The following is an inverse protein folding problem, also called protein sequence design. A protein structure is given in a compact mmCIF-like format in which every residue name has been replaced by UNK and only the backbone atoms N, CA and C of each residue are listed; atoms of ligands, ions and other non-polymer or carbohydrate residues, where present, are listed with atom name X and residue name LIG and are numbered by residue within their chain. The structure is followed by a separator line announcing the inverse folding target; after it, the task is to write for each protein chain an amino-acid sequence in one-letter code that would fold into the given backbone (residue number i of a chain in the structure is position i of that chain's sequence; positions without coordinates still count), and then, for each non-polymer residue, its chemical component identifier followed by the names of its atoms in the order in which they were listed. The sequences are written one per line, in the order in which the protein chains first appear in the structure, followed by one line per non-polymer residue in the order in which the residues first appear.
data_IF_512662589559
#
_entry.id   IF_512662589559
#
_cell.length_a   1.000
_cell.length_b   1.000
_cell.length_c   1.000
_cell.angle_alpha   90.00
_cell.angle_beta   90.00
_cell.angle_gamma   90.00
#
_symmetry.space_group_name_H-M   'P 1'
#
loop_
_entity.id
_entity.type
_entity.pdbx_description
1 polymer ?
#
# COMPACT_ATOMS: atom_id res chain seq x y z
N UNK A 1 -56.86 11.36 15.00
CA UNK A 1 -56.07 12.93 15.18
C UNK A 1 -55.33 13.07 14.34
N UNK A 2 -55.52 13.73 13.47
CA UNK A 2 -55.90 15.02 13.47
C UNK A 2 -55.12 15.71 13.18
N UNK A 3 -54.25 16.37 12.58
CA UNK A 3 -54.23 17.87 12.34
C UNK A 3 -53.75 18.22 11.47
N UNK A 4 -53.93 18.27 9.68
CA UNK A 4 -53.17 18.64 8.60
C UNK A 4 -54.26 19.96 8.80
N UNK A 5 -53.27 21.29 8.72
CA UNK A 5 -53.69 22.69 8.62
C UNK A 5 -53.38 23.22 7.24
N UNK A 6 -54.95 23.25 6.97
CA UNK A 6 -54.72 23.90 5.38
C UNK A 6 -54.39 25.21 5.63
N UNK A 7 -53.46 25.82 5.06
CA UNK A 7 -52.91 27.23 4.64
C UNK A 7 -53.42 27.56 3.75
N UNK A 8 -54.56 28.29 3.16
CA UNK A 8 -55.50 28.96 2.17
C UNK A 8 -54.19 30.00 1.52
N UNK A 9 -53.71 30.23 0.29
CA UNK A 9 -53.12 31.40 -0.12
C UNK A 9 -54.00 32.44 -0.38
N UNK A 10 -52.93 33.44 -0.14
CA UNK A 10 -53.21 34.94 -0.17
C UNK A 10 -54.12 35.23 -1.58
N UNK A 11 -55.03 36.15 -1.29
CA UNK A 11 -55.78 36.52 -2.41
C UNK A 11 -55.10 37.34 -3.41
N UNK A 12 -55.37 37.21 -4.73
CA UNK A 12 -54.20 37.97 -5.78
C UNK A 12 -54.61 39.68 -5.97
N UNK A 13 -55.79 40.17 -5.10
CA UNK A 13 -56.39 41.06 -5.29
C UNK A 13 -55.53 42.38 -4.69
N UNK A 14 -54.59 42.12 -3.62
CA UNK A 14 -54.44 42.80 -2.93
C UNK A 14 -53.08 43.41 -2.67
N UNK A 15 -51.98 42.56 -3.97
CA UNK A 15 -50.91 43.27 -4.51
C UNK A 15 -51.04 44.36 -5.44
N UNK A 16 -51.98 44.77 -6.25
CA UNK A 16 -52.59 45.79 -7.11
C UNK A 16 -52.32 47.30 -6.54
N UNK A 17 -52.64 47.46 -5.11
CA UNK A 17 -52.92 48.85 -4.62
C UNK A 17 -51.60 49.21 -4.26
N UNK A 18 -50.25 48.18 -4.24
CA UNK A 18 -49.00 49.11 -3.85
C UNK A 18 -48.29 49.69 -4.84
N UNK A 19 -48.70 49.65 -6.15
CA UNK A 19 -48.35 50.82 -7.13
C UNK A 19 -49.27 51.67 -7.59
N UNK A 20 -49.67 52.18 -7.03
CA UNK A 20 -50.24 53.39 -7.41
C UNK A 20 -48.88 54.71 -7.68
N UNK A 21 -48.74 54.54 -8.73
CA UNK A 21 -47.62 55.88 -9.05
C UNK A 21 -48.57 56.93 -9.39
N UNK A 22 -48.02 57.45 -8.46
CA UNK A 22 -48.19 58.85 -8.66
C UNK A 22 -47.85 59.78 -9.69
N UNK A 23 -48.34 59.51 -10.81
CA UNK A 23 -47.87 60.40 -12.27
C UNK A 23 -47.30 62.14 -11.55
N UNK A 24 -46.16 62.38 -12.17
CA UNK A 24 -45.88 63.95 -11.95
C UNK A 24 -45.38 64.87 -11.03
N UNK A 25 -44.21 64.10 -10.20
CA UNK A 25 -43.67 65.31 -8.98
C UNK A 25 -42.47 65.38 -9.67
N UNK A 26 -41.64 64.49 -10.67
CA UNK A 26 -40.34 64.70 -11.20
C UNK A 26 -40.01 65.59 -12.36
N UNK A 27 -40.73 66.73 -12.10
CA UNK A 27 -40.37 67.59 -13.46
C UNK A 27 -39.17 68.37 -13.31
N UNK A 28 -38.83 68.81 -12.07
CA UNK A 28 -37.58 69.49 -11.56
C UNK A 28 -36.08 68.95 -11.60
N UNK A 29 -35.78 67.76 -11.52
CA UNK A 29 -34.67 67.16 -11.47
C UNK A 29 -33.56 67.48 -12.42
N UNK A 30 -32.52 67.44 -11.95
CA UNK A 30 -31.02 68.09 -13.21
C UNK A 30 -30.94 66.62 -13.23
N UNK A 31 -30.81 66.44 -14.87
CA UNK A 31 -30.44 65.65 -15.64
C UNK A 31 -29.32 64.79 -15.10
N UNK A 32 -29.55 63.36 -14.84
CA UNK A 32 -28.29 62.57 -14.01
C UNK A 32 -27.57 62.01 -14.56
N UNK A 33 -26.80 62.75 -15.45
CA UNK A 33 -25.38 62.47 -16.44
C UNK A 33 -24.13 63.32 -16.17
N UNK A 34 -23.92 63.63 -15.23
CA UNK A 34 -22.62 63.82 -14.65
C UNK A 34 -22.18 64.33 -13.17
N UNK A 35 -21.01 63.75 -12.63
CA UNK A 35 -20.30 63.36 -11.67
C UNK A 35 -20.69 62.95 -10.46
N UNK A 36 -20.35 61.43 -10.24
CA UNK A 36 -20.19 60.97 -9.26
C UNK A 36 -19.13 59.22 -9.52
N UNK A 37 -17.86 60.03 -9.97
CA UNK A 37 -17.18 57.95 -9.82
C UNK A 37 -16.80 58.49 -8.62
N UNK A 38 -17.87 57.34 -7.36
CA UNK A 38 -17.85 57.11 -6.19
C UNK A 38 -16.69 57.01 -5.79
N UNK A 39 -15.93 57.40 -4.77
CA UNK A 39 -14.72 56.64 -4.08
C UNK A 39 -14.86 55.34 -3.80
N UNK A 40 -15.91 54.55 -3.72
CA UNK A 40 -16.59 53.09 -3.76
C UNK A 40 -16.35 52.58 -5.43
N UNK A 41 -16.07 53.11 -6.23
CA UNK A 41 -15.76 52.65 -7.29
C UNK A 41 -14.17 52.04 -7.29
N UNK A 42 -13.36 52.92 -6.33
CA UNK A 42 -11.91 52.34 -6.62
C UNK A 42 -11.86 51.01 -5.84
N UNK A 43 -12.80 51.27 -4.83
CA UNK A 43 -12.74 50.24 -3.63
C UNK A 43 -13.28 48.49 -4.34
N UNK A 44 -14.23 48.84 -5.23
CA UNK A 44 -14.81 47.80 -5.87
C UNK A 44 -13.73 47.15 -6.79
N UNK A 45 -13.34 48.03 -7.75
CA UNK A 45 -12.53 47.66 -8.96
C UNK A 45 -11.00 47.09 -8.35
N UNK A 46 -10.11 47.73 -7.08
CA UNK A 46 -9.50 47.41 -5.53
C UNK A 46 -9.92 45.38 -5.43
N UNK A 47 -10.98 45.06 -5.23
CA UNK A 47 -11.42 44.12 -4.42
C UNK A 47 -12.01 43.01 -5.58
N UNK A 48 -12.21 43.15 -6.83
CA UNK A 48 -12.71 42.70 -8.09
C UNK A 48 -10.87 42.17 -8.72
N UNK A 49 -10.04 43.15 -8.82
CA UNK A 49 -9.09 43.26 -8.94
C UNK A 49 -7.69 41.39 -8.16
N UNK A 50 -7.82 41.81 -7.04
CA UNK A 50 -7.50 40.70 -5.93
C UNK A 50 -8.01 39.76 -6.16
N UNK A 51 -9.63 39.86 -6.23
CA UNK A 51 -10.83 38.48 -6.32
C UNK A 51 -10.50 37.51 -7.77
N UNK A 52 -10.16 38.66 -8.89
CA UNK A 52 -9.78 37.80 -10.08
C UNK A 52 -8.35 37.01 -10.31
N UNK A 53 -7.46 38.01 -9.86
CA UNK A 53 -6.02 37.34 -9.64
C UNK A 53 -5.69 35.89 -9.17
N UNK A 54 -6.17 35.42 -8.35
CA UNK A 54 -6.93 34.47 -7.31
C UNK A 54 -7.19 33.16 -8.21
N UNK A 55 -8.47 33.83 -8.62
CA UNK A 55 -8.98 32.85 -9.88
C UNK A 55 -8.24 32.43 -10.79
N UNK A 56 -7.78 33.15 -11.57
CA UNK A 56 -6.82 33.26 -12.10
C UNK A 56 -5.72 31.99 -11.86
N UNK A 57 -4.82 32.36 -11.17
CA UNK A 57 -3.80 31.25 -10.30
C UNK A 57 -4.74 29.99 -10.21
N UNK A 58 -5.80 30.15 -9.64
CA UNK A 58 -6.30 28.85 -9.50
C UNK A 58 -7.33 27.84 -10.89
N UNK A 59 -7.10 28.48 -11.91
CA UNK A 59 -7.50 28.24 -13.22
C UNK A 59 -6.54 27.53 -14.05
N UNK A 60 -5.00 28.15 -13.43
CA UNK A 60 -3.74 28.07 -14.11
C UNK A 60 -3.41 26.45 -13.53
N UNK A 61 -3.69 25.95 -11.62
CA UNK A 61 -3.37 25.13 -10.73
C UNK A 61 -4.27 23.78 -11.87
N UNK A 62 -5.71 23.94 -12.19
CA UNK A 62 -6.40 23.32 -12.82
C UNK A 62 -5.75 22.58 -13.69
N UNK A 63 -5.43 23.63 -14.82
CA UNK A 63 -4.78 22.89 -16.17
C UNK A 63 -3.98 21.90 -15.73
N UNK A 64 -2.70 22.51 -14.84
CA UNK A 64 -1.46 22.04 -14.49
C UNK A 64 -2.00 20.23 -13.92
N UNK A 65 -2.74 20.22 -13.43
CA UNK A 65 -3.61 19.07 -12.44
C UNK A 65 -3.74 18.10 -13.84
N UNK A 66 -4.69 18.80 -14.35
CA UNK A 66 -5.41 18.01 -15.21
C UNK A 66 -4.39 17.07 -16.77
N UNK A 67 -2.94 18.38 -16.87
CA UNK A 67 -1.94 17.65 -17.21
C UNK A 67 -1.07 16.28 -17.22
N UNK A 68 -1.11 16.34 -15.89
CA UNK A 68 -0.29 15.32 -14.80
C UNK A 68 -1.46 14.30 -14.82
N UNK A 69 -2.33 14.21 -14.73
CA UNK A 69 -3.11 13.54 -14.41
C UNK A 69 -3.26 12.38 -15.81
N UNK A 70 -3.71 13.25 -17.18
CA UNK A 70 -3.78 12.68 -18.12
C UNK A 70 -2.28 11.63 -18.65
N UNK A 71 -1.05 12.59 -18.28
CA UNK A 71 -0.10 11.78 -18.55
C UNK A 71 -0.05 10.21 -17.51
N UNK A 72 -0.13 10.20 -16.62
CA UNK A 72 -0.24 9.08 -15.46
C UNK A 72 -1.51 8.27 -15.70
N UNK A 73 -2.25 8.34 -16.73
CA UNK A 73 -3.24 7.83 -16.66
C UNK A 73 -3.03 6.81 -18.58
N UNK A 74 -1.77 7.33 -19.62
CA UNK A 74 -1.32 7.18 -20.33
C UNK A 74 -0.23 5.73 -20.19
N UNK A 75 0.54 6.43 -19.06
CA UNK A 75 1.51 5.68 -18.63
C UNK A 75 1.05 4.75 -18.01
N UNK A 76 -0.37 4.17 -17.18
CA UNK A 76 -1.32 3.46 -16.88
C UNK A 76 -1.44 2.45 -18.18
N UNK A 77 -1.69 2.96 -18.84
CA UNK A 77 -2.24 2.29 -20.66
C UNK A 77 -1.33 1.55 -20.97
N UNK A 78 0.12 2.11 -20.97
CA UNK A 78 1.21 0.81 -21.51
C UNK A 78 1.63 0.25 -20.09
N UNK A 79 1.69 0.45 -19.25
CA UNK A 79 1.66 -0.54 -18.25
C UNK A 79 0.73 -1.66 -18.69
N UNK A 80 -0.54 -1.48 -18.83
CA UNK A 80 -1.23 -2.66 -19.19
C UNK A 80 -1.26 -2.98 -19.88
N UNK A 81 -1.48 -2.50 -21.45
CA UNK A 81 -0.86 -2.91 -22.34
C UNK A 81 0.71 -4.22 -22.70
N UNK A 82 1.60 -3.73 -22.07
CA UNK A 82 2.29 -4.40 -21.69
C UNK A 82 2.31 -6.01 -20.91
N UNK A 83 1.54 -5.63 -19.78
CA UNK A 83 1.05 -6.88 -19.08
C UNK A 83 0.20 -8.02 -19.88
N UNK A 84 -0.37 -7.20 -20.67
CA UNK A 84 -1.66 -7.96 -21.52
C UNK A 84 -0.80 -8.98 -22.73
N UNK A 85 0.38 -8.40 -22.67
CA UNK A 85 1.22 -8.91 -24.13
C UNK A 85 1.95 -10.18 -23.26
N UNK A 86 2.07 -10.08 -22.20
CA UNK A 86 2.77 -11.42 -21.10
C UNK A 86 1.87 -12.07 -20.79
N UNK A 87 0.98 -11.60 -20.51
CA UNK A 87 -0.86 -12.59 -20.16
C UNK A 87 -1.09 -13.99 -21.36
N UNK A 88 -0.94 -12.78 -22.59
CA UNK A 88 -1.42 -13.74 -23.89
C UNK A 88 0.08 -14.84 -24.11
N UNK A 89 1.10 -14.17 -23.65
CA UNK A 89 1.85 -15.30 -23.94
C UNK A 89 2.35 -16.52 -23.02
N UNK A 90 1.91 -16.24 -21.36
CA UNK A 90 1.56 -17.10 -20.59
C UNK A 90 0.01 -18.23 -21.33
N UNK A 91 -1.01 -17.89 -21.70
CA UNK A 91 -1.99 -18.54 -22.66
C UNK A 91 -1.89 -19.16 -23.61
N UNK A 92 -1.03 -18.78 -24.25
CA UNK A 92 -0.18 -19.84 -25.84
C UNK A 92 0.96 -21.02 -25.21
N UNK A 93 1.84 -20.49 -24.02
CA UNK A 93 2.08 -21.47 -23.17
C UNK A 93 1.91 -22.81 -22.79
N UNK A 94 0.54 -22.67 -21.77
CA UNK A 94 -0.60 -23.48 -21.28
C UNK A 94 -0.96 -24.35 -22.50
N UNK A 95 -1.25 -24.17 -23.56
CA UNK A 95 -1.81 -24.77 -24.49
C UNK A 95 -1.29 -25.85 -25.44
N UNK A 96 0.49 -26.00 -24.97
CA UNK A 96 1.48 -27.07 -24.84
C UNK A 96 2.19 -26.72 -23.93
N UNK A 97 2.24 -27.40 -22.81
CA UNK A 97 2.83 -27.56 -22.05
C UNK A 97 4.66 -27.86 -22.65
N UNK A 98 4.92 -28.74 -22.94
CA UNK A 98 6.42 -29.14 -23.54
C UNK A 98 6.84 -28.06 -24.28
N UNK A 99 6.35 -27.10 -25.31
CA UNK A 99 6.63 -25.88 -25.72
C UNK A 99 7.10 -24.76 -24.62
N UNK A 100 6.02 -24.72 -23.57
CA UNK A 100 6.08 -23.70 -22.42
C UNK A 100 7.66 -24.20 -21.86
N UNK A 101 7.74 -25.47 -21.43
CA UNK A 101 9.20 -25.68 -20.98
C UNK A 101 10.30 -25.54 -21.55
N UNK A 102 10.32 -25.58 -23.12
CA UNK A 102 11.90 -25.42 -23.47
C UNK A 102 11.69 -24.05 -23.85
N UNK A 103 10.51 -22.75 -23.93
CA UNK A 103 10.58 -21.62 -23.64
C UNK A 103 11.04 -20.96 -22.35
N UNK A 104 10.76 -21.61 -21.50
CA UNK A 104 11.12 -21.00 -20.35
C UNK A 104 12.86 -21.03 -19.85
N UNK A 105 13.21 -22.61 -20.56
CA UNK A 105 14.48 -23.12 -20.35
C UNK A 105 15.47 -21.70 -21.36
N UNK A 106 15.13 -21.69 -22.63
CA UNK A 106 15.73 -20.80 -23.41
C UNK A 106 15.92 -19.38 -22.70
N UNK A 107 14.71 -18.88 -22.18
CA UNK A 107 15.16 -17.80 -21.55
C UNK A 107 15.62 -17.10 -20.29
N UNK A 108 15.53 -18.83 -19.16
CA UNK A 108 16.39 -19.03 -18.29
C UNK A 108 18.25 -19.21 -18.74
N UNK A 109 18.21 -19.32 -19.95
CA UNK A 109 19.74 -19.57 -20.37
C UNK A 109 19.80 -18.02 -20.85
N UNK A 110 19.07 -17.29 -21.50
CA UNK A 110 19.31 -16.10 -22.09
C UNK A 110 19.69 -14.93 -20.69
N UNK A 111 19.20 -15.44 -19.82
CA UNK A 111 19.17 -14.28 -18.78
C UNK A 111 20.50 -14.50 -18.03
N UNK A 112 20.93 -16.00 -18.24
CA UNK A 112 22.16 -16.48 -17.48
C UNK A 112 23.45 -15.71 -18.23
N UNK A 113 23.11 -15.90 -19.59
CA UNK A 113 23.98 -15.19 -20.34
C UNK A 113 24.09 -13.54 -20.08
N UNK A 114 22.98 -12.85 -19.86
CA UNK A 114 22.44 -11.46 -19.55
C UNK A 114 23.87 -11.13 -18.53
N UNK A 115 23.67 -12.11 -17.81
CA UNK A 115 24.59 -11.85 -16.45
C UNK A 115 25.71 -12.05 -16.36
N UNK A 116 26.42 -12.67 -16.64
CA UNK A 116 27.33 -13.27 -17.38
C UNK A 116 28.05 -12.19 -18.28
N UNK A 117 27.35 -11.77 -18.94
CA UNK A 117 28.38 -10.70 -19.48
C UNK A 117 27.82 -8.90 -18.89
N UNK A 118 27.60 -8.92 -17.48
CA UNK A 118 27.04 -7.59 -17.10
C UNK A 118 26.45 -6.92 -17.70
N UNK A 119 25.79 -7.56 -18.33
CA UNK A 119 24.29 -6.37 -18.60
C UNK A 119 23.59 -6.37 -17.76
N UNK A 120 23.12 -7.38 -16.94
CA UNK A 120 21.92 -7.10 -15.83
C UNK A 120 23.01 -7.59 -14.87
N UNK A 121 23.41 -5.88 -13.81
CA UNK A 121 23.54 -5.88 -12.52
C UNK A 121 22.96 -7.24 -11.61
N UNK A 122 23.29 -7.65 -10.60
CA UNK A 122 23.50 -8.37 -9.74
C UNK A 122 24.51 -8.25 -8.57
N UNK A 123 23.79 -7.74 -7.26
CA UNK A 123 24.15 -7.48 -6.26
C UNK A 123 24.41 -8.46 -5.13
N UNK A 124 25.50 -9.16 -4.67
CA UNK A 124 25.93 -9.61 -4.31
C UNK A 124 25.02 -9.57 -2.21
N UNK A 125 24.25 -9.90 -1.58
CA UNK A 125 23.86 -10.01 -0.21
C UNK A 125 24.44 -11.34 0.76
N UNK A 126 24.71 -10.64 2.14
CA UNK A 126 25.22 -11.25 3.07
C UNK A 126 23.77 -11.64 3.91
N UNK A 127 23.77 -12.96 4.73
CA UNK A 127 22.84 -12.71 5.49
C UNK A 127 22.73 -11.96 6.53
N UNK A 128 21.33 -11.73 7.12
CA UNK A 128 21.28 -10.19 8.17
C UNK A 128 21.75 -9.06 8.06
N UNK A 129 22.04 -8.81 6.69
CA UNK A 129 22.31 -7.56 6.35
C UNK A 129 20.79 -6.93 5.53
N UNK A 130 21.41 -5.81 5.53
CA UNK A 130 20.18 -4.59 4.63
C UNK A 130 20.63 -3.92 3.02
N UNK A 131 20.16 -4.14 1.59
CA UNK A 131 20.60 -4.14 0.89
C UNK A 131 20.04 -2.87 0.33
N UNK A 132 20.13 -1.74 -0.38
CA UNK A 132 19.37 -0.84 -1.12
C UNK A 132 19.59 -0.50 -2.55
N UNK A 133 18.39 -0.58 -3.03
CA UNK A 133 18.10 -0.94 -4.52
C UNK A 133 17.00 0.50 -4.73
N UNK A 134 17.56 1.01 -6.23
CA UNK A 134 16.65 1.94 -6.51
C UNK A 134 16.76 2.11 -8.01
N UNK A 135 15.61 2.12 -8.51
CA UNK A 135 15.04 1.35 -10.45
C UNK A 135 14.87 3.29 -11.11
N UNK A 136 15.32 3.33 -12.10
CA UNK A 136 14.92 4.48 -13.16
C UNK A 136 13.17 4.26 -13.60
N UNK A 137 13.10 5.50 -14.07
CA UNK A 137 12.06 5.90 -14.52
C UNK A 137 11.40 4.96 -15.08
N UNK A 138 11.79 4.32 -15.77
CA UNK A 138 11.31 2.57 -16.86
C UNK A 138 10.79 1.46 -15.97
N UNK A 139 11.02 1.26 -14.79
CA UNK A 139 11.22 0.32 -13.43
C UNK A 139 12.12 -0.85 -14.36
N UNK A 140 11.73 -1.53 -13.90
CA UNK A 140 12.56 -2.92 -14.79
C UNK A 140 12.89 -4.09 -13.66
N UNK A 141 13.65 -4.86 -13.33
CA UNK A 141 14.32 -5.82 -12.80
C UNK A 141 15.82 -5.40 -12.02
N UNK A 142 15.90 -5.95 -11.01
CA UNK A 142 16.97 -5.84 -10.04
C UNK A 142 17.11 -7.25 -9.46
N UNK A 143 18.15 -7.50 -9.28
CA UNK A 143 18.65 -8.75 -8.86
C UNK A 143 19.59 -8.90 -7.93
N UNK A 144 19.74 -9.48 -6.65
CA UNK A 144 20.50 -10.01 -5.53
C UNK A 144 20.26 -11.17 -5.24
N UNK A 145 21.84 -11.75 -4.56
CA UNK A 145 22.30 -13.02 -4.55
C UNK A 145 22.75 -13.19 -3.11
N UNK A 146 22.22 -14.03 -2.27
CA UNK A 146 22.57 -14.68 -1.23
C UNK A 146 23.36 -16.21 -1.12
N UNK A 147 23.90 -16.41 0.08
CA UNK A 147 23.75 -17.94 0.07
C UNK A 147 24.34 -18.20 1.26
N UNK A 148 23.34 -19.33 1.72
CA UNK A 148 23.08 -19.75 2.58
C UNK A 148 24.39 -21.32 2.93
N UNK A 149 25.01 -20.63 3.85
CA UNK A 149 25.95 -22.14 4.34
C UNK A 149 25.54 -22.86 5.22
N UNK A 150 26.37 -24.08 4.80
CA UNK A 150 25.77 -25.73 5.34
C UNK A 150 25.22 -25.16 7.06
N UNK A 151 25.74 -24.51 8.02
CA UNK A 151 25.60 -24.29 9.31
C UNK A 151 24.15 -23.64 9.67
N UNK A 152 23.68 -23.09 8.27
CA UNK A 152 22.29 -22.80 8.47
C UNK A 152 21.13 -23.28 7.55
N UNK A 153 21.56 -24.62 7.19
CA UNK A 153 20.72 -25.77 6.75
C UNK A 153 19.03 -25.52 7.11
N UNK A 154 18.74 -25.67 8.35
CA UNK A 154 17.73 -26.19 9.42
C UNK A 154 17.40 -24.48 9.63
N UNK A 155 17.89 -22.99 9.26
CA UNK A 155 16.97 -22.14 10.07
C UNK A 155 16.17 -21.34 8.96
N UNK A 156 15.24 -20.38 9.35
CA UNK A 156 14.10 -19.33 8.91
C UNK A 156 14.62 -18.55 8.46
N UNK A 157 14.07 -18.61 6.81
CA UNK A 157 14.92 -17.21 6.14
C UNK A 157 13.46 -16.45 5.78
N UNK A 158 13.75 -15.47 6.05
CA UNK A 158 12.96 -13.98 5.91
C UNK A 158 13.61 -13.14 4.73
N UNK A 159 13.16 -12.97 3.65
CA UNK A 159 13.44 -11.76 2.91
C UNK A 159 12.18 -10.95 3.24
N UNK A 160 12.66 -9.52 3.27
CA UNK A 160 11.65 -8.72 3.03
C UNK A 160 11.75 -7.49 2.58
N UNK A 161 11.01 -7.23 1.97
CA UNK A 161 11.54 -5.24 0.51
C UNK A 161 10.73 -4.52 1.56
N UNK A 162 11.51 -3.33 2.04
CA UNK A 162 10.86 -1.93 2.09
C UNK A 162 11.21 -1.11 1.31
N UNK A 163 9.96 -0.60 0.81
CA UNK A 163 9.85 0.35 -0.44
C UNK A 163 9.83 1.68 0.43
N UNK A 164 10.47 2.47 -0.10
CA UNK A 164 10.30 4.02 0.11
C UNK A 164 9.78 5.06 -1.05
N UNK A 165 9.92 4.63 -2.09
CA UNK A 165 9.17 5.03 -3.31
C UNK A 165 8.67 3.80 -4.16
N UNK A 166 7.19 3.76 -4.72
CA UNK A 166 7.05 3.22 -5.92
C UNK A 166 6.36 2.13 -5.24
N UNK A 167 6.22 0.66 -6.12
CA UNK A 167 5.50 -0.69 -5.88
C UNK A 167 6.30 -1.56 -6.80
N UNK A 168 7.54 -1.79 -5.70
CA UNK A 168 8.00 -2.92 -6.17
C UNK A 168 7.66 -4.27 -5.85
N UNK A 169 7.38 -5.20 -6.86
CA UNK A 169 7.42 -6.66 -6.32
C UNK A 169 8.25 -7.32 -6.00
N UNK A 170 8.47 -8.63 -4.82
CA UNK A 170 9.51 -9.54 -4.82
C UNK A 170 9.22 -10.88 -5.10
N UNK A 171 10.21 -11.64 -5.50
CA UNK A 171 10.63 -12.93 -6.05
C UNK A 171 11.81 -13.55 -5.88
N UNK A 172 11.86 -14.57 -5.50
CA UNK A 172 12.90 -15.68 -4.93
C UNK A 172 12.86 -17.26 -5.12
N UNK A 173 13.71 -17.60 -5.63
CA UNK A 173 13.97 -18.99 -6.44
C UNK A 173 15.82 -19.02 -5.77
N UNK A 174 15.56 -21.16 -5.53
CA UNK A 174 17.21 -21.20 -5.30
C UNK A 174 17.68 -21.75 -6.56
N UNK A 175 16.86 -21.66 -7.90
CA UNK A 175 17.37 -22.57 -8.88
C UNK A 175 18.06 -21.88 -9.73
N UNK A 176 17.30 -20.75 -9.63
CA UNK A 176 17.69 -19.74 -11.23
C UNK A 176 17.07 -18.29 -10.67
N UNK A 177 17.26 -17.35 -11.74
CA UNK A 177 17.03 -15.82 -11.30
C UNK A 177 15.53 -15.80 -11.68
N UNK A 178 14.51 -15.29 -10.54
CA UNK A 178 13.56 -15.37 -10.77
C UNK A 178 12.93 -14.52 -11.92
N UNK A 179 11.59 -14.43 -13.04
CA UNK A 179 10.69 -13.57 -13.80
C UNK A 179 9.60 -13.74 -13.24
N UNK A 180 8.68 -13.30 -13.95
CA UNK A 180 7.07 -12.93 -13.55
C UNK A 180 6.54 -14.18 -14.05
N UNK A 181 6.79 -15.17 -14.85
CA UNK A 181 6.71 -16.49 -14.76
C UNK A 181 7.08 -17.80 -13.81
N UNK A 182 8.52 -17.12 -13.46
CA UNK A 182 9.70 -18.39 -12.92
C UNK A 182 9.63 -18.04 -11.60
N UNK A 183 9.56 -18.29 -10.58
CA UNK A 183 10.22 -18.22 -9.33
C UNK A 183 9.51 -19.56 -8.21
N UNK A 184 10.04 -19.36 -6.94
CA UNK A 184 9.94 -20.51 -6.50
C UNK A 184 8.51 -19.67 -5.67
N UNK A 185 9.10 -18.64 -4.77
CA UNK A 185 8.30 -17.92 -3.82
C UNK A 185 7.92 -16.55 -4.26
N UNK A 186 6.77 -16.11 -3.69
CA UNK A 186 6.35 -14.56 -3.59
C UNK A 186 5.56 -14.37 -2.92
N UNK A 187 5.23 -13.17 -1.96
CA UNK A 187 4.77 -13.07 -1.04
C UNK A 187 3.44 -12.79 -1.72
N UNK A 188 2.51 -13.06 -0.41
CA UNK A 188 0.73 -13.57 -0.72
C UNK A 188 0.64 -11.69 -0.96
N UNK A 189 -0.77 -11.53 -1.75
CA UNK A 189 -1.22 -10.46 -2.01
C UNK A 189 -1.57 -9.51 -0.86
N UNK A 190 -1.87 -9.55 0.24
CA UNK A 190 -1.56 -9.49 1.81
C UNK A 190 -0.46 -8.67 2.20
N UNK A 191 0.48 -9.48 1.83
CA UNK A 191 1.91 -9.39 2.10
C UNK A 191 2.91 -8.88 1.09
N UNK A 192 2.62 -7.97 0.32
CA UNK A 192 3.68 -8.02 -0.87
C UNK A 192 5.03 -7.36 -0.54
N UNK A 193 5.26 -7.60 0.75
CA UNK A 193 6.65 -6.60 1.20
C UNK A 193 7.82 -7.65 1.79
N UNK A 194 6.82 -9.53 2.18
CA UNK A 194 7.55 -10.27 2.76
C UNK A 194 7.70 -11.61 2.38
N UNK A 195 8.91 -12.20 1.81
CA UNK A 195 8.94 -13.79 1.73
C UNK A 195 8.94 -14.41 3.17
N UNK A 196 8.56 -15.87 3.88
CA UNK A 196 9.03 -16.33 4.97
C UNK A 196 8.96 -17.86 4.32
N UNK A 197 10.43 -18.44 4.26
CA UNK A 197 10.71 -19.73 3.88
C UNK A 197 11.16 -20.54 4.45
N UNK A 198 10.75 -21.78 5.19
CA UNK A 198 10.50 -22.47 5.70
C UNK A 198 11.86 -24.02 5.82
N UNK A 199 12.64 -24.18 6.93
CA UNK A 199 13.26 -25.03 6.14
C UNK A 199 12.79 -26.73 6.19
N UNK A 200 11.27 -26.72 6.50
CA UNK A 200 10.40 -27.91 5.78
C UNK A 200 10.10 -27.70 4.43
N UNK A 201 9.98 -26.97 3.55
CA UNK A 201 10.11 -26.64 2.61
C UNK A 201 10.97 -27.35 1.38
N UNK A 202 10.10 -28.21 0.39
CA UNK A 202 11.48 -29.31 0.19
C UNK A 202 12.19 -28.26 -1.03
N UNK A 203 11.53 -27.08 -1.15
CA UNK A 203 12.62 -26.56 -2.50
C UNK A 203 13.71 -25.55 -1.39
N UNK A 204 13.86 -25.77 0.00
CA UNK A 204 14.91 -24.74 0.69
C UNK A 204 16.23 -25.77 0.37
N UNK A 205 16.75 -24.93 0.58
CA UNK A 205 18.21 -25.91 -0.01
C UNK A 205 19.57 -25.20 0.55
N UNK A 206 20.44 -25.87 0.92
CA UNK A 206 21.83 -24.93 1.05
C UNK A 206 22.41 -24.36 -0.06
N UNK A 207 22.89 -23.47 -0.11
CA UNK A 207 23.46 -22.89 -1.61
C UNK A 207 23.23 -21.58 -1.70
N UNK A 208 23.18 -20.83 -3.22
CA UNK A 208 22.72 -19.65 -3.80
C UNK A 208 21.24 -19.71 -4.24
N UNK A 209 20.69 -18.50 -3.60
CA UNK A 209 19.30 -18.16 -3.52
C UNK A 209 19.36 -16.92 -4.54
N UNK A 210 18.21 -16.64 -5.52
CA UNK A 210 18.66 -15.33 -6.36
C UNK A 210 17.27 -14.63 -5.61
N UNK A 211 17.27 -13.76 -5.66
CA UNK A 211 16.08 -12.26 -5.44
C UNK A 211 15.73 -11.39 -6.42
N UNK A 212 14.88 -11.65 -6.82
CA UNK A 212 14.19 -10.42 -7.96
C UNK A 212 13.33 -9.54 -7.84
N UNK A 213 13.63 -8.06 -7.58
CA UNK A 213 12.93 -7.30 -7.17
C UNK A 213 12.45 -6.52 -8.45
N UNK A 214 11.03 -6.38 -8.86
CA UNK A 214 10.19 -6.00 -9.80
C UNK A 214 9.74 -4.70 -9.59
N UNK A 215 9.94 -3.12 -10.67
CA UNK A 215 8.71 -2.20 -10.69
C UNK A 215 8.70 -2.18 -11.88
N UNK A 216 6.78 -1.64 -12.03
CA UNK A 216 6.75 -0.94 -13.29
C UNK A 216 7.19 0.68 -13.59
N UNK A 217 7.38 1.11 -12.52
CA UNK A 217 8.01 2.23 -12.45
C UNK A 217 9.26 2.50 -11.66
N UNK A 218 9.57 4.12 -11.15
CA UNK A 218 10.65 4.00 -10.55
C UNK A 218 10.17 3.65 -9.05
N UNK A 219 11.44 2.85 -8.56
CA UNK A 219 11.50 2.29 -6.93
C UNK A 219 12.63 2.68 -5.94
N UNK A 220 12.23 3.12 -5.28
CA UNK A 220 13.67 3.42 -3.81
C UNK A 220 13.35 2.14 -3.17
N UNK A 221 13.86 1.52 -2.64
CA UNK A 221 13.41 -0.02 -1.70
C UNK A 221 14.79 -0.30 -0.50
N UNK A 222 14.41 -0.58 0.45
CA UNK A 222 15.56 -1.56 1.15
C UNK A 222 15.17 -2.98 1.22
N UNK A 223 16.16 -3.89 1.14
CA UNK A 223 16.22 -5.49 1.19
C UNK A 223 16.95 -5.67 2.35
N UNK A 224 15.70 -6.40 3.03
CA UNK A 224 16.17 -7.40 4.37
C UNK A 224 16.36 -9.09 4.34
N UNK A 225 17.29 -9.42 4.17
CA UNK A 225 17.54 -11.04 4.57
C UNK A 225 17.86 -11.29 5.42
N UNK A 226 17.08 -12.01 6.11
CA UNK A 226 17.29 -12.54 7.90
C UNK A 226 17.19 -14.32 7.94
N UNK A 227 18.28 -14.65 8.89
CA UNK A 227 18.41 -16.21 8.90
C UNK A 227 18.06 -16.50 9.99
N UNK A 228 17.53 -16.11 10.42
CA UNK A 228 17.31 -17.12 12.09
C UNK A 228 17.43 -19.13 12.68
N UNK A 229 17.94 -19.13 12.94
CA UNK A 229 18.94 -19.79 13.61
C UNK A 229 18.15 -20.83 14.71
N UNK A 230 18.13 -22.17 14.27
CA UNK A 230 17.42 -22.90 14.89
C UNK A 230 17.54 -23.29 16.10
N UNK A 231 18.95 -22.98 16.60
CA UNK A 231 19.25 -23.74 18.02
C UNK A 231 18.27 -22.98 18.79
N UNK A 232 17.96 -22.02 19.04
CA UNK A 232 16.56 -21.56 19.94
C UNK A 232 15.45 -21.70 19.28
N UNK A 233 15.16 -22.06 18.21
CA UNK A 233 14.11 -21.98 17.47
C UNK A 233 13.66 -23.82 17.69
N UNK A 234 13.83 -24.38 17.86
CA UNK A 234 13.84 -26.27 18.37
C UNK A 234 13.31 -25.92 19.88
N UNK A 235 13.76 -25.57 20.45
CA UNK A 235 13.22 -25.04 21.82
C UNK A 235 12.13 -24.50 22.26
N UNK A 236 12.39 -23.14 21.52
CA UNK A 236 10.89 -22.03 21.19
C UNK A 236 9.74 -22.37 21.01
N UNK A 237 10.05 -22.98 19.45
CA UNK A 237 9.01 -23.26 19.09
C UNK A 237 8.24 -24.65 19.35
N UNK A 238 9.14 -25.42 19.98
CA UNK A 238 8.60 -26.54 20.65
C UNK A 238 7.74 -26.50 21.66
N UNK A 239 8.42 -25.36 22.91
CA UNK A 239 8.29 -25.85 24.13
C UNK A 239 7.11 -24.82 25.02
N UNK A 240 7.34 -23.74 24.10
CA UNK A 240 7.08 -22.46 24.66
C UNK A 240 4.93 -21.95 24.48
N UNK A 241 5.33 -21.61 23.54
CA UNK A 241 3.79 -21.27 22.35
C UNK A 241 2.98 -22.74 21.98
N UNK A 242 3.89 -23.95 21.71
CA UNK A 242 2.94 -25.05 21.80
C UNK A 242 2.62 -25.50 22.74
N UNK A 243 3.68 -25.61 24.02
CA UNK A 243 2.61 -25.75 25.03
C UNK A 243 1.91 -24.83 25.78
N UNK A 244 2.00 -23.85 25.32
CA UNK A 244 0.82 -22.78 26.22
C UNK A 244 -0.56 -22.45 24.95
N UNK A 245 -0.27 -22.71 23.63
CA UNK A 245 -1.20 -23.36 23.12
C UNK A 245 -2.42 -24.70 23.40
N UNK A 246 -1.15 -25.72 23.37
CA UNK A 246 -1.57 -26.92 23.89
C UNK A 246 -2.06 -27.08 25.59
N UNK A 247 -2.15 -25.99 26.30
CA UNK A 247 -2.64 -25.91 27.68
C UNK A 247 -3.71 -24.95 27.33
N UNK A 248 -3.63 -24.20 26.50
CA UNK A 248 -5.14 -23.35 26.10
C UNK A 248 -6.36 -24.36 25.75
N UNK A 249 -5.75 -25.67 24.44
CA UNK A 249 -6.99 -25.77 24.02
C UNK A 249 -7.57 -27.26 24.81
N UNK A 250 -6.28 -28.34 25.78
CA UNK A 250 -7.11 -28.56 26.86
C UNK A 250 -7.47 -27.78 27.91
N UNK A 251 -7.82 -26.53 28.21
CA UNK A 251 -8.69 -26.19 29.39
C UNK A 251 -9.92 -25.94 28.29
N UNK A 252 -10.06 -25.76 27.13
CA UNK A 252 -10.90 -25.31 26.53
C UNK A 252 -11.75 -26.33 26.40
N UNK A 253 -11.49 -28.12 25.91
CA UNK A 253 -11.63 -28.79 25.87
C UNK A 253 -11.99 -29.75 27.27
N UNK A 254 -11.30 -29.36 28.19
CA UNK A 254 -11.98 -29.96 29.48
C UNK A 254 -13.08 -29.49 30.36
N UNK A 255 -13.36 -28.21 29.97
CA UNK A 255 -14.17 -27.59 30.44
C UNK A 255 -14.13 -26.98 31.47
N UNK A 256 -12.63 -27.47 31.98
CA UNK A 256 -12.67 -27.37 34.09
C UNK A 256 -12.45 -25.70 33.88
N UNK A 257 -13.44 -24.96 34.55
CA UNK A 257 -13.44 -23.35 34.97
C UNK A 257 -12.34 -23.63 36.28
N UNK A 258 -11.19 -23.34 36.20
CA UNK A 258 -10.12 -23.39 37.35
C UNK A 258 -10.55 -22.12 37.97
N UNK A 259 -11.57 -22.27 38.94
CA UNK A 259 -12.01 -21.58 40.37
C UNK A 259 -10.29 -21.20 40.89
N UNK A 260 -9.35 -20.72 40.27
CA UNK A 260 -8.20 -19.96 41.26
C UNK A 260 -8.32 -18.47 41.70
N UNK A 261 -9.53 -18.26 42.46
CA UNK A 261 -9.64 -17.81 43.80
C UNK A 261 -9.97 -17.93 44.62
N UNK A 262 -10.65 -18.95 45.08
CA UNK A 262 -10.53 -19.43 46.75
C UNK A 262 -9.31 -19.99 47.08
N UNK A 263 -7.83 -20.41 46.76
CA UNK A 263 -7.02 -20.73 47.56
C UNK A 263 -6.29 -19.52 48.03
N UNK A 264 -5.80 -18.35 47.51
CA UNK A 264 -5.49 -17.53 48.07
C UNK A 264 -6.17 -15.99 48.76
N UNK A 265 -7.22 -16.41 49.00
CA UNK A 265 -7.76 -15.91 50.01
C UNK A 265 -7.43 -16.00 51.34
N UNK A 266 -7.29 -17.64 51.98
CA UNK A 266 -7.12 -18.26 53.22
C UNK A 266 -5.76 -17.89 53.56
N UNK A 267 -4.54 -17.71 53.07
CA UNK A 267 -3.90 -17.30 53.62
C UNK A 267 -3.42 -15.84 54.61
N UNK A 268 -4.51 -15.02 54.29
CA UNK A 268 -4.73 -13.64 55.01
C UNK A 268 -5.68 -13.72 55.76
N UNK A 269 -6.11 -14.67 56.12
CA UNK A 269 -6.76 -14.46 57.68
C UNK A 269 -6.46 -15.03 58.95
N UNK A 270 -5.69 -15.96 58.61
CA UNK A 270 -4.80 -16.45 59.96
C UNK A 270 -4.22 -16.39 60.34
N UNK A 271 -3.27 -15.09 61.15
CA UNK A 271 -2.20 -14.74 61.23
C UNK A 271 -2.19 -13.51 62.21
N UNK A 272 -3.60 -13.61 63.63
CA UNK A 272 -2.77 -12.56 64.58
C UNK A 272 -3.87 -13.27 65.31
N UNK A 273 -3.34 -13.87 66.65
CA UNK A 273 -3.23 -14.13 67.87
C UNK A 273 -2.07 -15.00 69.00
N UNK A 274 -1.87 -14.14 69.86
CA UNK A 274 -1.23 -14.70 71.01
C UNK A 274 0.11 -14.10 71.00
N UNK A 275 0.79 -13.34 72.11
CA UNK A 275 0.50 -12.96 73.44
C UNK A 275 1.81 -13.60 73.73
N UNK A 276 2.37 -12.30 74.59
CA UNK A 276 3.07 -12.29 75.90
C UNK A 276 3.88 -13.55 77.16
N UNK A 277 5.40 -13.54 76.74
CA UNK A 277 5.66 -13.06 78.02
C UNK A 277 7.31 -12.73 77.93
#
# INVERSE_FOLDING_TARGET
SDDAGDAEAPDRNEMASLYRIASDEHKDWPPVWLTYETPWEEFFQRQEASLFSKAEEEAGAFETAERELAQQKEDMRIAEASTAKGLARFRRASADPLAGFSALRAEREALRQRVRSHEVDVTPVELNTTAHGAMGKQGGWRYFVFNVPESRASSLLTVALHAAVGNPDLFVSPISFPSLVDYVWRPSATSRSRVVIYPSDPAHKVGRYYVGVFALSSADFQLDVQSYMGEDAEEAWASERLATLTHKFRTLISGEVVEEKDALMEELEGGGDGAVN
#
